data_IF_627007727069
#
_entry.id   IF_627007727069
#
_cell.length_a   1.000
_cell.length_b   1.000
_cell.length_c   1.000
_cell.angle_alpha   90.00
_cell.angle_beta   90.00
_cell.angle_gamma   90.00
#
_symmetry.space_group_name_H-M   'P 1'
#
loop_
_entity.id
_entity.type
_entity.pdbx_description
1 polymer ?
#
# COMPACT_ATOMS: atom_id res chain seq x y z
N UNK A 1 4.99 21.05 20.40
CA UNK A 1 6.45 20.39 20.31
C UNK A 1 6.14 19.28 19.02
N UNK A 2 6.62 19.48 17.77
CA UNK A 2 6.23 18.70 17.05
C UNK A 2 6.47 17.03 17.29
N UNK A 3 5.49 16.11 17.30
CA UNK A 3 5.80 14.67 17.26
C UNK A 3 7.10 14.04 16.48
N UNK A 4 7.86 13.33 17.55
CA UNK A 4 9.11 12.63 17.17
C UNK A 4 9.02 11.26 16.52
N UNK A 5 9.59 11.07 15.27
CA UNK A 5 10.00 10.03 14.99
C UNK A 5 10.70 9.46 15.65
N UNK A 6 10.51 7.41 15.81
CA UNK A 6 11.45 7.11 16.50
C UNK A 6 12.84 7.09 15.49
N UNK A 7 13.73 8.01 15.83
CA UNK A 7 15.10 8.15 15.59
C UNK A 7 15.94 6.51 15.66
N UNK A 8 16.26 6.11 14.23
CA UNK A 8 17.17 5.34 13.93
C UNK A 8 17.37 4.30 15.09
N UNK A 9 16.53 3.47 15.69
CA UNK A 9 16.60 2.30 16.41
C UNK A 9 16.28 1.23 14.89
N UNK A 10 17.37 0.54 15.27
CA UNK A 10 16.87 -0.69 13.83
C UNK A 10 15.83 -1.84 15.05
N UNK A 11 15.16 -1.82 14.36
CA UNK A 11 14.22 -2.51 14.71
C UNK A 11 14.36 -4.10 15.06
N UNK A 12 15.01 -4.48 15.99
CA UNK A 12 15.60 -6.07 16.20
C UNK A 12 14.48 -7.09 16.19
N UNK A 13 14.35 -7.77 15.36
CA UNK A 13 13.75 -8.83 14.80
C UNK A 13 12.66 -9.41 15.87
N UNK A 14 12.96 -8.79 17.24
CA UNK A 14 11.99 -9.64 18.74
C UNK A 14 11.39 -8.65 18.81
N UNK A 15 11.53 -6.99 18.68
CA UNK A 15 10.30 -6.06 19.10
C UNK A 15 9.17 -6.16 18.57
N UNK A 16 8.50 -7.01 19.06
CA UNK A 16 6.68 -6.71 18.31
C UNK A 16 6.21 -5.75 18.08
N UNK A 17 6.13 -5.01 16.56
CA UNK A 17 5.64 -4.16 16.07
C UNK A 17 4.20 -3.94 16.08
N UNK A 18 3.31 -3.09 17.28
CA UNK A 18 2.26 -3.22 17.23
C UNK A 18 1.96 -2.50 16.11
N UNK A 19 1.07 -2.70 15.14
CA UNK A 19 0.94 -2.31 14.02
C UNK A 19 -0.91 -2.06 14.48
N UNK A 20 -1.18 -0.75 14.41
CA UNK A 20 -2.29 -0.20 14.07
C UNK A 20 -3.52 -0.81 13.42
N UNK A 21 -4.91 -1.54 13.61
CA UNK A 21 -5.63 -2.07 12.78
C UNK A 21 -6.58 -0.53 12.92
N UNK A 22 -7.22 -0.66 11.41
CA UNK A 22 -8.61 0.23 11.32
C UNK A 22 -9.86 -0.85 10.54
N UNK A 23 -11.04 -0.36 11.66
CA UNK A 23 -12.30 -0.94 10.65
C UNK A 23 -12.84 0.19 10.22
N UNK A 24 -13.12 -1.06 8.66
CA UNK A 24 -13.89 -0.20 7.78
C UNK A 24 -15.48 0.32 7.71
N UNK A 25 -16.13 0.42 6.92
CA UNK A 25 -17.43 0.42 7.22
C UNK A 25 -18.22 -0.93 7.05
N UNK A 26 -17.77 -2.10 6.39
CA UNK A 26 -18.31 -3.18 6.04
C UNK A 26 -17.84 -3.78 7.56
N UNK A 27 -17.33 -3.54 8.75
CA UNK A 27 -16.51 -3.83 9.90
C UNK A 27 -15.43 -5.05 9.70
N UNK A 28 -14.60 -5.31 8.67
CA UNK A 28 -13.26 -5.82 8.34
C UNK A 28 -12.02 -5.10 8.88
N UNK A 29 -11.65 -5.56 9.17
CA UNK A 29 -10.21 -4.56 9.84
C UNK A 29 -9.24 -5.33 8.84
N UNK A 30 -8.63 -3.85 8.70
CA UNK A 30 -7.22 -3.63 7.50
C UNK A 30 -5.85 -2.78 8.39
N UNK A 31 -4.74 -2.84 7.66
CA UNK A 31 -3.74 -2.18 8.87
C UNK A 31 -3.55 -0.73 7.71
N UNK A 32 -3.69 0.21 7.89
CA UNK A 32 -3.20 1.37 6.66
C UNK A 32 -1.48 1.56 7.03
N UNK A 33 -1.52 1.83 5.59
CA UNK A 33 -0.08 2.37 5.57
C UNK A 33 -0.04 3.52 4.93
N UNK A 34 0.86 4.26 4.39
CA UNK A 34 0.69 5.96 3.62
C UNK A 34 1.55 5.65 2.58
N UNK A 35 2.23 6.34 1.83
CA UNK A 35 2.68 6.77 0.09
C UNK A 35 4.07 8.06 1.46
N UNK A 36 3.44 8.76 2.25
CA UNK A 36 3.98 9.86 3.09
C UNK A 36 3.29 10.13 4.32
N UNK A 37 4.37 10.97 4.99
CA UNK A 37 3.70 11.58 6.02
C UNK A 37 2.61 12.30 5.84
N UNK A 38 3.04 13.41 5.02
CA UNK A 38 1.61 14.49 4.56
C UNK A 38 0.19 13.41 4.42
N UNK A 39 0.02 12.42 3.88
CA UNK A 39 -0.84 11.67 3.45
C UNK A 39 -1.31 10.72 4.78
N UNK A 40 -0.33 10.33 5.85
CA UNK A 40 -0.92 10.31 7.04
C UNK A 40 -1.84 11.12 7.34
N UNK A 41 -1.13 12.08 7.85
CA UNK A 41 -1.73 13.56 8.52
C UNK A 41 -3.19 14.31 7.91
N UNK A 42 -3.39 14.03 6.64
CA UNK A 42 -4.62 14.26 5.98
C UNK A 42 -5.48 13.02 6.05
N UNK A 43 -5.33 11.95 6.69
CA UNK A 43 -6.13 10.61 6.53
C UNK A 43 -6.84 11.12 8.62
N UNK A 44 -5.79 11.71 9.29
CA UNK A 44 -6.02 11.24 10.74
C UNK A 44 -6.25 12.80 11.30
N UNK A 45 -7.22 12.49 12.25
CA UNK A 45 -7.65 14.07 13.47
C UNK A 45 -6.51 14.03 14.50
N UNK A 46 -6.19 13.05 15.20
CA UNK A 46 -5.44 13.27 15.70
C UNK A 46 -3.50 13.40 15.56
N UNK A 47 -2.83 13.40 16.36
CA UNK A 47 -1.55 12.78 16.53
C UNK A 47 -1.37 11.33 16.91
N UNK A 48 -0.62 10.39 15.81
CA UNK A 48 -0.85 9.05 16.28
C UNK A 48 0.88 9.02 15.94
N UNK A 49 1.40 7.82 16.56
CA UNK A 49 2.77 7.14 15.99
C UNK A 49 2.90 6.73 14.95
N UNK A 50 3.99 6.65 14.32
CA UNK A 50 4.12 6.08 12.99
C UNK A 50 5.13 5.43 12.70
N UNK A 51 5.86 4.54 12.40
CA UNK A 51 7.16 3.57 11.41
C UNK A 51 7.47 4.10 10.32
N UNK A 52 8.49 4.61 9.71
CA UNK A 52 8.95 4.43 8.56
C UNK A 52 10.24 3.58 8.29
N UNK A 53 9.18 2.41 7.18
CA UNK A 53 10.60 1.36 6.61
C UNK A 53 9.55 1.04 5.24
N UNK A 54 10.58 0.21 4.72
CA UNK A 54 10.43 -0.15 3.34
C UNK A 54 8.80 -1.23 3.15
N UNK A 55 7.93 -1.04 2.35
CA UNK A 55 7.02 -1.99 2.16
C UNK A 55 6.88 -3.06 1.99
N UNK A 56 8.46 -3.65 1.75
CA UNK A 56 9.00 -5.12 1.54
C UNK A 56 8.53 -5.29 2.99
N UNK A 57 9.47 -5.00 3.72
CA UNK A 57 9.74 -5.71 5.49
C UNK A 57 8.07 -5.52 5.78
N UNK A 58 7.18 -4.34 5.77
CA UNK A 58 6.21 -4.22 6.25
C UNK A 58 5.29 -5.52 5.95
N UNK A 59 5.32 -5.48 4.16
CA UNK A 59 4.38 -7.03 3.63
C UNK A 59 4.98 -8.36 4.03
N UNK A 60 6.38 -8.26 4.57
CA UNK A 60 7.11 -9.94 5.52
C UNK A 60 5.84 -9.74 6.28
N UNK A 61 6.12 -8.89 7.00
CA UNK A 61 5.77 -8.81 8.69
C UNK A 61 3.97 -9.22 8.69
N UNK A 62 3.09 -9.08 7.84
CA UNK A 62 1.94 -8.87 7.75
C UNK A 62 1.10 -9.73 6.53
N UNK A 63 1.80 -11.17 6.49
CA UNK A 63 1.64 -11.63 5.87
C UNK A 63 0.11 -12.50 6.27
N UNK A 64 -0.73 -12.63 5.34
CA UNK A 64 -2.55 -13.10 5.96
C UNK A 64 -2.99 -12.06 6.73
N UNK A 65 -2.75 -11.31 6.66
CA UNK A 65 -3.52 -9.66 6.45
C UNK A 65 -3.91 -8.65 5.70
N UNK A 66 -5.26 -8.29 5.74
CA UNK A 66 -5.57 -7.19 4.30
C UNK A 66 -4.70 -5.50 4.79
N UNK A 67 -4.01 -5.44 4.27
CA UNK A 67 -4.11 -3.90 4.28
C UNK A 67 -3.90 -2.86 3.30
N UNK A 68 -4.27 -1.76 3.70
CA UNK A 68 -5.05 -0.51 2.80
C UNK A 68 -4.08 0.53 2.60
N UNK A 69 -3.52 1.06 1.52
CA UNK A 69 -2.84 2.27 1.34
C UNK A 69 -3.47 3.65 1.19
N UNK A 70 -3.20 4.22 1.71
CA UNK A 70 -3.70 5.72 1.48
C UNK A 70 -5.32 5.76 2.07
N UNK A 71 -5.62 5.02 3.21
CA UNK A 71 -6.74 4.55 3.81
C UNK A 71 -7.31 6.48 4.06
N UNK A 72 -8.38 6.37 3.49
CA UNK A 72 -9.13 7.63 4.13
C UNK A 72 -8.85 8.74 3.04
N UNK A 73 -8.26 8.49 2.07
CA UNK A 73 -7.71 9.51 1.26
C UNK A 73 -8.71 9.11 -0.44
N UNK A 74 -8.39 9.98 -1.18
CA UNK A 74 -9.24 9.52 -2.37
C UNK A 74 -8.84 8.69 -3.51
N UNK A 75 -7.74 8.70 -3.19
CA UNK A 75 -6.78 7.77 -4.12
C UNK A 75 -6.24 6.37 -3.08
N UNK A 76 -7.02 5.70 -2.40
CA UNK A 76 -6.57 4.67 -2.02
C UNK A 76 -6.63 3.28 -2.31
N UNK A 77 -6.07 2.53 -2.08
CA UNK A 77 -5.99 0.76 -2.78
C UNK A 77 -5.87 -0.11 -1.70
N UNK A 78 -6.69 -1.18 -1.67
CA UNK A 78 -6.84 -2.30 -0.67
C UNK A 78 -5.81 -3.37 -1.52
N UNK A 79 -4.98 -4.14 -0.60
CA UNK A 79 -4.34 -5.26 -0.68
C UNK A 79 -4.58 -6.48 0.29
N UNK A 80 -5.16 -7.45 -0.45
CA UNK A 80 -5.97 -9.01 -0.15
C UNK A 80 -4.11 -9.85 0.17
N UNK A 81 -4.21 -10.40 1.35
CA UNK A 81 -3.35 -11.42 2.02
C UNK A 81 -2.85 -12.12 0.02
N UNK A 82 -3.66 -12.31 -0.35
CA UNK A 82 -2.90 -13.25 -1.58
C UNK A 82 -2.43 -12.36 -2.18
N UNK A 83 -2.63 -10.95 -2.57
CA UNK A 83 -1.79 -9.81 -3.36
C UNK A 83 -0.62 -9.73 -3.13
N UNK A 84 -0.34 -9.65 -1.64
CA UNK A 84 0.62 -9.23 -0.91
C UNK A 84 1.63 -10.66 -1.02
N UNK A 85 1.50 -11.76 -1.16
CA UNK A 85 1.86 -13.13 -1.33
C UNK A 85 2.28 -13.07 -2.53
N UNK A 86 1.63 -12.89 -3.85
CA UNK A 86 2.02 -12.35 -5.09
C UNK A 86 3.11 -11.22 -5.33
N UNK A 87 3.31 -10.26 -4.24
CA UNK A 87 4.10 -9.01 -4.81
C UNK A 87 5.45 -9.75 -4.11
N UNK A 88 5.50 -10.45 -2.74
CA UNK A 88 6.67 -10.69 -2.59
C UNK A 88 7.01 -12.16 -3.50
N UNK A 89 6.50 -12.84 -4.35
CA UNK A 89 7.14 -13.72 -4.85
C UNK A 89 8.49 -13.67 -5.73
N UNK A 90 9.11 -14.32 -5.58
CA UNK A 90 10.34 -14.12 -6.66
C UNK A 90 9.88 -13.69 -8.10
N UNK A 91 9.03 -13.75 -8.60
CA UNK A 91 8.48 -13.18 -9.88
C UNK A 91 7.86 -11.41 -9.03
N UNK A 92 8.98 -11.23 -9.27
CA UNK A 92 8.70 -10.23 -8.02
C UNK A 92 8.57 -8.59 -8.92
N UNK A 93 7.94 -8.82 -10.03
CA UNK A 93 7.16 -8.00 -10.97
C UNK A 93 5.68 -8.32 -12.05
N UNK A 94 5.15 -8.00 -11.21
CA UNK A 94 3.40 -8.88 -11.66
C UNK A 94 3.61 -7.65 -13.29
N UNK A 95 4.50 -6.87 -13.26
CA UNK A 95 4.84 -6.36 -14.69
C UNK A 95 5.96 -7.24 -15.84
N UNK A 96 6.23 -8.09 -15.28
CA UNK A 96 7.37 -8.88 -15.93
C UNK A 96 6.81 -10.52 -16.34
N UNK A 97 5.16 -10.85 -16.11
CA UNK A 97 4.80 -11.57 -16.76
C UNK A 97 3.41 -11.37 -18.23
N UNK A 98 4.74 -11.39 -18.87
CA UNK A 98 3.60 -10.87 -20.88
C UNK A 98 2.92 -12.54 -21.37
N UNK A 99 1.65 -12.35 -20.31
CA UNK A 99 1.04 -13.98 -20.85
C UNK A 99 0.34 -12.64 -22.36
N UNK A 100 0.20 -14.06 -23.48
CA UNK A 100 0.41 -13.69 -24.77
C UNK A 100 -1.01 -14.24 -24.87
N UNK A 101 -2.10 -13.90 -24.85
CA UNK A 101 -3.35 -14.37 -24.82
C UNK A 101 -3.58 -15.07 -26.02
N UNK A 102 -3.75 -16.33 -26.09
CA UNK A 102 -4.14 -17.23 -27.32
C UNK A 102 -5.81 -16.59 -28.31
N UNK A 103 -5.53 -16.10 -30.02
CA UNK A 103 -6.36 -14.96 -29.74
C UNK A 103 -8.13 -15.16 -29.24
N UNK A 104 -8.70 -14.34 -29.18
CA UNK A 104 -10.03 -14.67 -28.73
C UNK A 104 -10.54 -14.76 -27.20
N UNK A 105 -9.51 -14.61 -26.11
CA UNK A 105 -9.97 -13.78 -25.01
C UNK A 105 -10.66 -12.34 -25.22
N UNK A 106 -11.74 -11.94 -25.03
CA UNK A 106 -11.76 -10.15 -25.32
C UNK A 106 -11.35 -10.01 -23.53
N UNK A 107 -10.50 -9.16 -23.08
CA UNK A 107 -10.11 -8.43 -22.55
C UNK A 107 -10.76 -6.96 -22.11
N UNK A 108 -11.85 -6.71 -21.64
CA UNK A 108 -12.76 -5.74 -21.86
C UNK A 108 -11.59 -4.93 -20.44
N UNK A 109 -10.70 -3.78 -21.03
CA UNK A 109 -10.15 -2.41 -20.86
C UNK A 109 -10.65 -1.56 -20.98
N UNK A 110 -12.18 -0.92 -19.55
CA UNK A 110 -12.91 -0.36 -19.88
C UNK A 110 -11.81 1.00 -19.66
N UNK A 111 -11.73 1.93 -20.82
CA UNK A 111 -11.27 3.14 -20.53
C UNK A 111 -11.66 3.86 -19.50
N UNK A 112 -11.02 4.33 -18.47
CA UNK A 112 -11.37 5.09 -17.29
C UNK A 112 -11.65 6.80 -17.91
N UNK A 113 -12.76 7.32 -17.94
CA UNK A 113 -13.27 8.69 -18.11
C UNK A 113 -12.76 9.96 -17.91
N UNK A 114 -12.13 9.58 -16.55
CA UNK A 114 -10.98 10.16 -16.24
C UNK A 114 -9.49 9.84 -15.61
N UNK A 115 -8.85 9.74 -16.22
CA UNK A 115 -6.98 9.34 -15.93
C UNK A 115 -6.80 9.80 -14.94
N UNK A 116 -6.37 9.35 -13.43
CA UNK A 116 -5.86 9.88 -12.35
C UNK A 116 -4.66 11.22 -12.76
N UNK A 117 -4.49 12.05 -12.14
CA UNK A 117 -4.37 13.00 -12.59
C UNK A 117 -2.42 13.06 -12.40
N UNK A 118 -2.26 12.23 -11.31
CA UNK A 118 -1.06 11.74 -9.97
C UNK A 118 -0.17 10.77 -11.04
N UNK A 119 -1.35 9.74 -11.99
CA UNK A 119 -0.85 8.69 -12.89
C UNK A 119 0.04 9.19 -13.43
N UNK A 120 -0.89 10.17 -14.41
CA UNK A 120 -0.46 10.90 -15.68
C UNK A 120 0.89 11.49 -15.26
N UNK A 121 1.18 12.46 -14.22
CA UNK A 121 2.26 13.40 -13.87
C UNK A 121 3.07 12.37 -13.44
N UNK A 122 2.91 11.19 -12.91
CA UNK A 122 3.96 10.61 -12.09
C UNK A 122 4.87 10.04 -13.98
N UNK A 123 4.11 9.31 -14.97
CA UNK A 123 4.40 8.60 -16.29
C UNK A 123 5.05 9.60 -17.11
N UNK A 124 4.60 10.71 -16.83
CA UNK A 124 5.35 12.07 -17.79
C UNK A 124 6.61 12.20 -17.33
N UNK A 125 6.71 12.65 -15.94
CA UNK A 125 8.04 12.72 -15.61
C UNK A 125 9.17 12.03 -15.57
N UNK A 126 8.73 10.40 -15.85
CA UNK A 126 9.49 9.36 -16.00
C UNK A 126 10.82 9.27 -17.24
N UNK A 127 10.57 10.51 -17.79
CA UNK A 127 11.43 10.74 -19.25
C UNK A 127 12.35 11.68 -18.88
#
# INVERSE_FOLDING_TARGET
MPGSAAEGEAIVEDSALDLQHWEKEDGTTVIPFFTSLEALQQAVEDEQAFVVMPVRTLFEMTLGETLFLNAKLPTGKEFMPREISLLLGEEGSPLSTQEVLEGGESLILSEVAEPPSQMIDSLTHAV
#
